data_IF_712535689468
#
_entry.id   IF_712535689468
#
_cell.length_a   1.000
_cell.length_b   1.000
_cell.length_c   1.000
_cell.angle_alpha   90.00
_cell.angle_beta   90.00
_cell.angle_gamma   90.00
#
_symmetry.space_group_name_H-M   'P 1'
#
loop_
_entity.id
_entity.type
_entity.pdbx_description
1 polymer ?
#
# COMPACT_ATOMS: atom_id res chain seq x y z
N UNK A 1 5.19 -4.27 -18.67
CA UNK A 1 3.90 -4.08 -17.76
C UNK A 1 4.00 -5.51 -16.89
N UNK A 2 4.74 -5.04 -15.69
CA UNK A 2 4.91 -6.45 -14.77
C UNK A 2 3.62 -5.67 -13.27
N UNK A 3 2.95 -5.61 -13.35
CA UNK A 3 1.96 -5.70 -11.99
C UNK A 3 1.33 -6.81 -11.23
N UNK A 4 1.44 -7.55 -12.30
CA UNK A 4 0.48 -9.29 -12.29
C UNK A 4 1.32 -10.13 -11.55
N UNK A 5 2.94 -10.29 -10.99
CA UNK A 5 3.89 -11.11 -10.66
C UNK A 5 3.46 -11.22 -9.13
N UNK A 6 2.69 -10.58 -8.38
CA UNK A 6 2.40 -10.85 -6.93
C UNK A 6 1.14 -11.29 -6.37
N UNK A 7 0.16 -11.76 -7.93
CA UNK A 7 -1.09 -12.49 -7.36
C UNK A 7 -0.79 -14.40 -7.73
N UNK A 8 -1.49 -14.55 -6.06
CA UNK A 8 -1.21 -16.26 -6.77
C UNK A 8 -2.23 -16.60 -8.30
N UNK A 9 -2.12 -17.80 -8.60
CA UNK A 9 -3.40 -18.50 -9.75
C UNK A 9 -4.60 -18.57 -8.81
N UNK A 10 -4.70 -18.82 -7.46
CA UNK A 10 -5.87 -18.88 -6.45
C UNK A 10 -6.90 -17.28 -6.40
N UNK A 11 -5.50 -16.79 -6.22
CA UNK A 11 -6.00 -15.18 -6.51
C UNK A 11 -7.01 -15.24 -8.15
N UNK A 12 -6.57 -15.06 -8.70
CA UNK A 12 -6.55 -15.13 -10.36
C UNK A 12 -7.87 -15.60 -10.39
N UNK A 13 -8.25 -16.95 -10.26
CA UNK A 13 -8.86 -17.73 -10.15
C UNK A 13 -10.45 -16.99 -9.63
N UNK A 14 -10.53 -16.45 -8.32
CA UNK A 14 -11.40 -15.80 -7.58
C UNK A 14 -11.48 -14.46 -7.89
N UNK A 15 -11.36 -13.75 -8.87
CA UNK A 15 -11.14 -12.28 -9.30
C UNK A 15 -12.17 -12.49 -10.75
N UNK A 16 -11.79 -13.77 -11.27
CA UNK A 16 -12.52 -13.75 -13.23
C UNK A 16 -13.90 -13.26 -12.84
N UNK A 17 -14.65 -13.51 -11.91
CA UNK A 17 -16.37 -13.21 -11.94
C UNK A 17 -16.70 -11.95 -11.85
N UNK A 18 -15.41 -10.75 -11.35
CA UNK A 18 -15.68 -9.58 -11.35
C UNK A 18 -15.47 -8.72 -12.76
N UNK A 19 -16.85 -8.87 -13.33
CA UNK A 19 -17.38 -7.67 -14.31
C UNK A 19 -17.16 -6.20 -14.15
N UNK A 20 -15.93 -5.58 -14.30
CA UNK A 20 -15.74 -4.48 -14.98
C UNK A 20 -16.36 -3.66 -15.81
N UNK A 21 -17.28 -2.42 -14.86
CA UNK A 21 -18.55 -2.21 -15.86
C UNK A 21 -18.27 -0.44 -15.86
N UNK A 22 -17.65 0.71 -14.94
CA UNK A 22 -17.38 1.81 -14.50
C UNK A 22 -16.05 1.97 -13.96
N UNK A 23 -15.29 3.07 -14.80
CA UNK A 23 -13.76 3.75 -13.91
C UNK A 23 -13.83 5.23 -14.15
N UNK A 24 -13.87 5.84 -13.14
CA UNK A 24 -13.80 7.05 -12.99
C UNK A 24 -13.22 7.38 -11.83
N UNK A 25 -12.53 8.92 -12.43
CA UNK A 25 -11.68 9.76 -11.35
C UNK A 25 -12.39 10.56 -10.77
N UNK A 26 -12.53 10.24 -8.87
CA UNK A 26 -12.78 11.26 -8.29
C UNK A 26 -11.78 12.35 -7.55
N UNK A 27 -12.27 13.81 -7.29
CA UNK A 27 -11.32 14.28 -6.70
C UNK A 27 -12.10 15.04 -5.59
N UNK A 28 -11.55 15.28 -4.34
CA UNK A 28 -12.00 16.25 -3.43
C UNK A 28 -10.91 17.05 -2.92
N UNK A 29 -11.41 18.19 -2.89
CA UNK A 29 -10.96 19.31 -2.39
C UNK A 29 -10.85 19.99 -1.12
N UNK A 30 -9.90 20.56 -0.72
CA UNK A 30 -9.75 21.41 0.76
C UNK A 30 -10.95 22.55 0.58
N UNK A 31 -11.66 23.35 1.37
CA UNK A 31 -11.64 24.34 1.54
C UNK A 31 -11.39 25.87 0.55
N UNK A 32 -10.00 25.58 0.06
CA UNK A 32 -9.33 26.48 -0.42
C UNK A 32 -9.46 26.33 -2.06
N UNK A 33 -10.22 25.04 -2.62
CA UNK A 33 -10.25 24.57 -3.62
C UNK A 33 -9.25 23.73 -4.00
N UNK A 34 -8.16 23.77 -2.99
CA UNK A 34 -7.00 23.15 -3.56
C UNK A 34 -7.53 21.38 -3.49
N UNK A 35 -6.35 20.24 -4.23
CA UNK A 35 -6.95 18.80 -3.88
C UNK A 35 -6.53 18.78 -2.78
N UNK A 36 -7.60 17.55 -2.28
CA UNK A 36 -7.09 17.11 -0.98
C UNK A 36 -7.07 15.81 -0.74
N UNK A 37 -7.08 14.97 -2.45
CA UNK A 37 -7.44 13.69 -2.75
C UNK A 37 -7.90 13.43 -4.24
N UNK A 38 -7.09 12.58 -4.73
CA UNK A 38 -7.14 12.36 -6.22
C UNK A 38 -7.06 10.64 -6.18
N UNK A 39 -8.39 10.02 -7.05
CA UNK A 39 -8.27 8.84 -7.19
C UNK A 39 -9.21 8.04 -8.07
N UNK A 40 -8.89 7.13 -8.78
CA UNK A 40 -9.58 5.82 -9.59
C UNK A 40 -10.42 5.51 -9.25
N UNK A 41 -11.96 5.44 -8.61
CA UNK A 41 -12.61 3.99 -8.64
C UNK A 41 -13.21 3.42 -9.87
N UNK A 42 -13.15 2.53 -9.87
CA UNK A 42 -14.00 1.05 -10.57
C UNK A 42 -14.87 0.60 -9.59
N UNK A 43 -15.90 0.03 -10.34
CA UNK A 43 -17.00 -0.65 -9.85
C UNK A 43 -16.79 -1.65 -10.67
N UNK A 44 -17.50 -2.71 -9.90
CA UNK A 44 -17.36 -3.93 -10.77
C UNK A 44 -18.71 -4.87 -10.03
N UNK A 45 -19.33 -5.73 -11.05
CA UNK A 45 -20.71 -6.30 -11.23
C UNK A 45 -20.09 -7.84 -11.01
N UNK A 46 -21.00 -8.64 -10.18
CA UNK A 46 -20.88 -10.23 -10.14
C UNK A 46 -22.22 -10.42 -9.49
N UNK A 47 -22.44 -11.80 -9.31
CA UNK A 47 -23.76 -12.51 -9.36
C UNK A 47 -24.26 -12.07 -8.00
N UNK A 48 -23.14 -11.64 -7.08
CA UNK A 48 -24.13 -11.50 -5.53
C UNK A 48 -24.31 -9.75 -5.30
N UNK A 49 -23.99 -8.72 -6.77
CA UNK A 49 -24.29 -7.71 -6.41
C UNK A 49 -23.10 -6.88 -7.26
N UNK A 50 -23.14 -5.20 -6.64
CA UNK A 50 -21.84 -4.17 -7.33
C UNK A 50 -20.66 -4.03 -5.65
N UNK A 51 -19.39 -3.96 -6.12
CA UNK A 51 -18.50 -3.46 -5.28
C UNK A 51 -17.95 -2.26 -6.47
N UNK A 52 -17.53 -1.32 -5.11
CA UNK A 52 -16.27 -0.66 -5.26
C UNK A 52 -15.24 -0.91 -4.72
N UNK A 53 -13.95 -0.26 -5.52
CA UNK A 53 -12.30 -0.07 -5.22
C UNK A 53 -12.07 1.31 -5.85
N UNK A 54 -10.81 1.72 -5.31
CA UNK A 54 -10.23 2.28 -5.91
C UNK A 54 -9.26 1.84 -6.60
N UNK A 55 -8.20 2.26 -7.94
CA UNK A 55 -7.68 1.49 -8.60
C UNK A 55 -6.19 2.62 -9.21
N UNK A 56 -5.46 2.16 -9.65
CA UNK A 56 -4.26 2.94 -10.49
C UNK A 56 -3.55 3.84 -8.66
N UNK A 57 -3.46 4.83 -9.78
CA UNK A 57 -2.24 5.98 -8.65
C UNK A 57 -3.56 7.38 -7.70
N UNK A 58 -3.17 7.03 -6.43
CA UNK A 58 -4.19 7.85 -5.88
C UNK A 58 -3.01 8.63 -5.04
N UNK A 59 -3.49 10.01 -4.82
CA UNK A 59 -2.58 10.93 -4.66
C UNK A 59 -3.00 11.75 -3.59
N UNK A 60 -2.42 11.81 -2.01
CA UNK A 60 -3.17 12.77 -1.01
C UNK A 60 -1.88 14.27 -1.13
N UNK A 61 -2.78 15.14 -0.43
CA UNK A 61 -2.18 16.40 -0.64
C UNK A 61 -2.08 17.17 0.44
N UNK A 62 -1.32 18.10 1.22
CA UNK A 62 -1.56 18.98 2.07
C UNK A 62 -2.11 19.91 1.20
N UNK A 63 -2.90 20.62 2.57
CA UNK A 63 -3.30 22.14 2.05
C UNK A 63 -2.78 22.90 1.19
N UNK A 64 -1.43 22.92 1.20
CA UNK A 64 -0.63 23.92 0.79
C UNK A 64 -0.61 23.91 -1.19
N UNK A 65 -1.16 21.96 -1.25
CA UNK A 65 -1.12 21.92 -2.70
C UNK A 65 0.24 20.75 -2.82
N UNK A 66 1.08 20.99 -1.89
CA UNK A 66 2.17 19.50 -2.10
C UNK A 66 1.87 18.26 -1.68
N UNK A 67 2.40 16.74 -2.77
CA UNK A 67 1.90 15.88 -2.46
C UNK A 67 2.48 15.04 -1.20
N UNK A 68 1.40 15.05 0.18
CA UNK A 68 1.98 14.03 0.84
C UNK A 68 1.97 12.79 0.96
N UNK A 69 0.97 11.92 -0.16
CA UNK A 69 1.00 10.79 -0.32
C UNK A 69 1.30 10.10 -1.90
N UNK A 70 1.93 9.49 -2.11
CA UNK A 70 1.00 8.49 -3.11
C UNK A 70 1.21 7.54 -3.46
N UNK A 71 -0.01 6.66 -3.78
CA UNK A 71 -0.22 5.10 -3.52
C UNK A 71 -0.24 4.54 -4.93
N UNK A 72 0.03 3.46 -5.07
CA UNK A 72 -0.15 2.51 -6.32
C UNK A 72 -1.04 1.60 -5.89
N UNK A 73 -2.03 1.09 -6.50
CA UNK A 73 -3.13 0.25 -5.82
C UNK A 73 -3.49 -0.58 -7.46
N UNK A 74 -3.22 -2.23 -7.62
CA UNK A 74 -3.84 -2.81 -8.43
C UNK A 74 -5.29 -2.52 -8.86
N UNK A 75 -5.73 -3.47 -10.30
CA UNK A 75 -7.43 -3.13 -10.27
C UNK A 75 -8.11 -3.69 -9.18
N UNK A 76 -8.13 -4.39 -8.71
CA UNK A 76 -8.72 -4.77 -7.48
C UNK A 76 -8.94 -4.11 -6.00
N UNK A 77 -8.17 -3.54 -5.81
CA UNK A 77 -8.19 -2.57 -4.77
C UNK A 77 -6.87 -2.95 -3.53
N UNK A 78 -5.57 -3.73 -3.90
CA UNK A 78 -4.76 -3.88 -3.23
C UNK A 78 -3.70 -2.66 -3.40
N UNK A 79 -3.40 -2.68 -2.03
CA UNK A 79 -1.81 -1.81 -2.28
C UNK A 79 -0.51 -2.36 -2.59
N UNK A 80 -0.06 -1.77 -3.81
CA UNK A 80 1.25 -1.95 -3.87
C UNK A 80 2.57 -1.36 -3.75
N UNK A 81 2.23 -0.32 -3.49
CA UNK A 81 3.37 0.93 -3.46
C UNK A 81 2.86 2.33 -2.74
N UNK A 82 3.60 2.47 -1.50
CA UNK A 82 3.37 3.94 -1.16
C UNK A 82 4.32 4.75 -0.72
N UNK A 83 4.44 5.90 -1.09
CA UNK A 83 5.16 6.87 -0.70
C UNK A 83 4.62 7.96 0.24
N UNK A 84 5.33 8.51 0.97
CA UNK A 84 4.72 9.12 2.29
C UNK A 84 5.94 10.26 2.05
N UNK A 85 6.02 11.94 2.26
CA UNK A 85 6.19 12.97 1.85
C UNK A 85 5.87 13.79 2.93
N UNK A 86 7.22 14.48 3.84
CA UNK A 86 6.68 15.44 4.72
C UNK A 86 6.22 16.78 3.57
N UNK A 87 5.97 18.12 4.90
CA UNK A 87 5.30 19.63 3.98
C UNK A 87 6.04 20.04 2.97
N UNK A 88 7.36 19.56 3.28
CA UNK A 88 8.53 20.04 1.99
C UNK A 88 9.02 18.99 0.87
N UNK A 89 8.09 18.17 0.79
CA UNK A 89 7.70 17.28 -0.25
C UNK A 89 9.68 16.22 -0.34
N UNK A 90 9.68 16.17 0.83
CA UNK A 90 11.06 14.91 1.01
C UNK A 90 10.48 14.07 1.21
N UNK A 91 10.94 12.36 0.70
CA UNK A 91 10.15 11.43 1.09
C UNK A 91 10.81 11.08 2.76
N UNK A 92 9.73 10.59 3.47
CA UNK A 92 9.91 10.06 4.62
C UNK A 92 9.65 8.91 4.88
N UNK A 93 8.88 7.89 4.33
CA UNK A 93 8.82 6.40 4.12
C UNK A 93 8.46 6.33 3.26
N UNK A 94 8.39 5.13 2.50
CA UNK A 94 8.10 3.93 1.52
C UNK A 94 7.78 2.65 1.95
N UNK A 95 6.30 2.14 1.55
CA UNK A 95 5.92 0.61 1.71
C UNK A 95 5.71 0.17 0.36
N UNK A 96 6.44 -1.22 0.35
CA UNK A 96 6.20 -1.42 -0.96
C UNK A 96 5.89 -3.04 0.11
N UNK A 97 4.91 -3.50 -0.94
CA UNK A 97 4.20 -4.51 -0.89
C UNK A 97 4.85 -6.08 -1.88
N UNK A 98 5.31 -6.99 -1.62
CA UNK A 98 6.43 -7.73 -1.97
C UNK A 98 5.42 -8.94 -2.55
N UNK A 99 4.59 -9.33 -1.67
CA UNK A 99 3.61 -10.61 -2.07
C UNK A 99 2.04 -10.20 -0.97
N UNK A 100 1.55 -10.55 -1.99
CA UNK A 100 -0.60 -10.71 -1.50
C UNK A 100 -1.11 -12.05 -1.99
N UNK A 101 -1.52 -12.65 -1.08
CA UNK A 101 -1.97 -13.47 -0.98
C UNK A 101 -3.71 -13.33 -0.23
N UNK A 102 -4.65 -13.92 -0.76
CA UNK A 102 -6.04 -13.85 -0.32
C UNK A 102 -6.53 -15.11 0.17
N UNK A 103 -6.72 -15.37 1.42
CA UNK A 103 -7.41 -16.62 1.86
C UNK A 103 -8.91 -17.28 1.52
N UNK A 104 -9.30 -16.54 1.21
CA UNK A 104 -10.87 -16.17 0.66
C UNK A 104 -11.23 -17.65 -0.14
N UNK A 105 -12.23 -18.22 0.66
CA UNK A 105 -13.16 -19.19 -0.35
C UNK A 105 -13.76 -19.29 -1.47
N UNK A 106 -14.35 -17.99 -1.82
CA UNK A 106 -15.28 -17.34 -2.80
C UNK A 106 -14.75 -16.23 -2.70
N UNK A 107 -15.89 -14.86 -3.57
CA UNK A 107 -15.85 -14.14 -3.95
C UNK A 107 -16.40 -13.15 -2.72
N UNK A 108 -17.35 -13.68 -2.63
CA UNK A 108 -18.08 -13.33 -1.21
C UNK A 108 -16.97 -12.98 0.31
N UNK A 109 -16.78 -14.05 0.81
CA UNK A 109 -15.36 -14.04 1.23
C UNK A 109 -14.56 -12.83 1.15
N UNK A 110 -13.78 -12.63 0.31
CA UNK A 110 -12.94 -11.72 -0.31
C UNK A 110 -13.77 -9.95 -0.79
N UNK A 111 -14.78 -9.98 -1.00
CA UNK A 111 -15.34 -8.69 -0.83
C UNK A 111 -15.45 -8.42 0.42
N UNK A 112 -16.00 -9.03 1.67
CA UNK A 112 -16.16 -8.30 2.79
C UNK A 112 -15.18 -8.97 3.94
N UNK A 113 -14.05 -9.30 2.95
CA UNK A 113 -12.68 -9.58 4.39
C UNK A 113 -12.26 -8.03 4.28
N UNK A 114 -12.37 -7.85 5.69
CA UNK A 114 -11.23 -6.29 6.39
C UNK A 114 -9.84 -6.97 6.18
N UNK A 115 -9.25 -7.82 6.01
CA UNK A 115 -7.80 -8.66 5.79
C UNK A 115 -7.34 -8.50 4.26
N UNK A 116 -6.27 -8.22 3.99
CA UNK A 116 -5.77 -8.44 2.85
C UNK A 116 -5.42 -9.69 2.71
N UNK A 117 -5.85 -10.38 3.31
CA UNK A 117 -5.37 -12.08 3.22
C UNK A 117 -3.91 -12.07 4.11
N UNK A 118 -3.06 -12.78 3.74
CA UNK A 118 -1.35 -13.04 3.52
C UNK A 118 -0.54 -12.00 2.81
N UNK A 119 0.13 -11.61 3.44
CA UNK A 119 1.03 -10.46 2.62
C UNK A 119 2.52 -10.39 3.41
N UNK A 120 3.17 -9.81 2.47
CA UNK A 120 4.73 -9.20 2.72
C UNK A 120 4.92 -8.12 2.02
N UNK A 121 5.51 -7.28 3.21
CA UNK A 121 5.85 -5.78 2.86
C UNK A 121 7.42 -5.41 3.22
N UNK A 122 7.47 -4.85 2.53
CA UNK A 122 8.72 -3.99 3.08
C UNK A 122 8.60 -2.35 3.72
N UNK A 123 8.95 -1.88 4.75
CA UNK A 123 8.96 -0.14 4.89
C UNK A 123 10.33 0.10 5.08
N UNK A 124 10.41 0.73 4.41
CA UNK A 124 11.51 2.39 4.70
C UNK A 124 11.40 3.46 5.07
N UNK A 125 12.05 3.76 6.40
CA UNK A 125 11.73 5.16 6.75
C UNK A 125 13.34 5.85 6.75
N UNK A 126 12.98 7.27 5.82
CA UNK A 126 14.02 8.48 5.65
C UNK A 126 14.21 9.41 6.66
N UNK A 127 15.25 9.65 7.18
CA UNK A 127 15.04 11.03 7.91
C UNK A 127 16.45 12.01 7.28
N UNK A 128 16.88 12.98 7.69
CA UNK A 128 17.91 13.88 7.37
C UNK A 128 18.80 13.92 7.96
N UNK A 129 20.09 14.08 7.74
CA UNK A 129 21.53 13.82 7.97
C UNK A 129 22.37 15.48 8.53
N UNK A 130 22.12 16.30 9.95
CA UNK A 130 22.87 17.47 9.07
C UNK A 130 23.81 17.72 9.50
N UNK A 131 24.92 15.95 9.43
CA UNK A 131 26.55 16.15 9.46
C UNK A 131 26.77 16.25 7.43
N UNK A 132 25.96 14.67 7.12
CA UNK A 132 26.29 14.73 5.63
C UNK A 132 25.28 15.58 4.63
N UNK A 133 24.24 16.19 4.95
CA UNK A 133 23.46 17.29 4.40
C UNK A 133 22.50 16.55 3.13
N UNK A 134 22.39 15.18 3.99
CA UNK A 134 21.76 14.36 2.79
C UNK A 134 20.67 13.37 3.80
N UNK A 135 19.77 13.09 3.27
CA UNK A 135 18.50 12.08 3.57
C UNK A 135 18.74 10.67 3.43
N UNK A 136 18.85 10.23 4.34
CA UNK A 136 19.27 8.42 4.26
C UNK A 136 18.00 7.67 4.83
N UNK A 137 18.10 6.72 4.84
CA UNK A 137 17.54 5.23 5.42
C UNK A 137 17.92 4.73 6.72
N UNK A 138 17.44 5.26 7.88
CA UNK A 138 17.58 5.03 9.23
C UNK A 138 16.64 3.84 9.84
N UNK A 139 15.95 2.94 9.27
CA UNK A 139 14.61 1.96 9.60
C UNK A 139 14.51 1.44 8.85
N UNK A 140 14.04 0.23 8.67
CA UNK A 140 13.43 -0.59 7.69
C UNK A 140 12.87 -1.62 8.54
N UNK A 141 11.48 -2.20 8.08
CA UNK A 141 10.69 -3.10 8.62
C UNK A 141 10.21 -4.18 7.93
N UNK A 142 10.28 -5.07 8.07
CA UNK A 142 9.71 -6.13 6.99
C UNK A 142 8.62 -6.90 8.24
N UNK A 143 7.32 -6.72 7.49
CA UNK A 143 6.77 -7.37 8.08
C UNK A 143 5.56 -8.46 7.04
N UNK A 144 5.43 -9.34 7.93
CA UNK A 144 4.98 -11.08 7.65
C UNK A 144 3.66 -11.26 8.01
N UNK A 145 2.66 -11.47 7.21
CA UNK A 145 1.19 -11.81 7.55
C UNK A 145 1.21 -12.81 6.78
N UNK A 146 1.15 -14.39 7.36
CA UNK A 146 1.16 -16.14 6.74
C UNK A 146 0.32 -16.64 7.67
N UNK A 147 -0.68 -16.93 7.42
CA UNK A 147 -1.32 -17.45 8.18
C UNK A 147 -1.92 -17.39 9.54
N UNK A 148 -2.59 -15.83 9.25
CA UNK A 148 -2.76 -15.59 10.69
C UNK A 148 -1.57 -14.99 11.69
N UNK A 149 -0.67 -15.70 11.06
CA UNK A 149 1.01 -15.21 12.18
C UNK A 149 1.56 -14.28 11.97
N UNK A 150 1.68 -13.13 12.40
CA UNK A 150 2.08 -11.58 12.01
C UNK A 150 3.59 -11.50 12.84
N UNK A 151 4.91 -11.52 11.83
CA UNK A 151 6.24 -11.19 12.18
C UNK A 151 6.55 -9.84 11.47
N UNK A 152 7.05 -9.09 12.17
CA UNK A 152 7.40 -7.93 12.17
C UNK A 152 9.04 -8.10 12.13
N UNK A 153 10.13 -7.76 11.39
CA UNK A 153 11.27 -7.50 11.36
C UNK A 153 12.00 -6.28 11.53
N UNK A 154 12.46 -5.20 12.53
CA UNK A 154 12.91 -4.03 12.24
C UNK A 154 14.53 -3.63 12.35
N UNK A 155 15.18 -3.51 10.93
CA UNK A 155 16.49 -3.22 11.27
C UNK A 155 16.73 -1.37 11.39
N UNK A 156 17.25 -1.40 12.12
CA UNK A 156 18.10 0.42 12.32
C UNK A 156 19.43 0.46 11.81
N UNK A 157 19.47 1.93 10.74
CA UNK A 157 20.36 1.80 10.28
C UNK A 157 21.48 3.30 10.44
N UNK A 158 22.72 3.26 10.40
CA UNK A 158 23.18 4.48 10.64
C UNK A 158 23.38 5.01 9.69
N UNK A 159 23.93 6.59 9.65
CA UNK A 159 23.77 7.51 8.45
C UNK A 159 24.87 7.03 7.17
N UNK A 160 25.91 5.88 7.37
CA UNK A 160 26.66 4.72 6.25
C UNK A 160 25.64 4.00 6.29
N UNK A 161 24.28 4.12 6.20
CA UNK A 161 23.64 2.44 5.91
C UNK A 161 24.09 1.34 6.56
N UNK A 162 24.72 1.18 7.38
CA UNK A 162 25.36 0.09 8.10
C UNK A 162 24.21 -0.12 9.37
N UNK A 163 23.81 -1.33 9.60
CA UNK A 163 22.62 -1.97 10.53
C UNK A 163 23.47 -2.08 12.10
N UNK A 164 22.76 -1.15 12.89
CA UNK A 164 22.94 -0.97 13.99
C UNK A 164 22.09 -1.68 15.31
N UNK A 165 21.42 -2.28 14.37
CA UNK A 165 20.43 -2.65 15.24
C UNK A 165 19.12 -3.62 14.69
N UNK A 166 19.08 -5.40 15.20
CA UNK A 166 17.64 -6.06 14.68
C UNK A 166 17.02 -6.38 15.73
N UNK A 167 15.49 -6.25 15.31
CA UNK A 167 14.83 -6.33 16.39
C UNK A 167 13.50 -7.48 15.71
N UNK A 168 12.94 -8.53 16.28
CA UNK A 168 11.95 -9.44 15.26
C UNK A 168 11.06 -9.39 16.73
N UNK A 169 9.74 -9.43 16.29
CA UNK A 169 8.66 -9.98 16.93
C UNK A 169 7.74 -10.85 16.40
N UNK A 170 7.37 -11.43 16.93
CA UNK A 170 6.28 -12.50 16.22
C UNK A 170 4.73 -12.45 17.20
N UNK A 171 3.66 -12.58 16.22
CA UNK A 171 2.46 -12.05 17.19
C UNK A 171 1.78 -13.16 16.88
N UNK A 172 1.38 -14.18 17.57
CA UNK A 172 0.37 -15.81 17.09
C UNK A 172 -0.94 -15.18 17.49
N UNK A 173 -2.17 -15.26 16.87
CA UNK A 173 -3.59 -15.35 18.19
C UNK A 173 -3.55 -16.81 18.39
#
# INVERSE_FOLDING_TARGET
MLMYSQHTQRFKNLTKVLEKTEVKTDTIFYSNDKPKFITVRTKFEYDGGIVKTNIGTTHVFYRNGRIARITQIDEFGNYLNEKLFDRKGNLTEERITTEIDNRAENIEDYLESESFGDFKKTINYYKFSRKTKSWYKYKEEFLNLINRKFEETQKVLNENGQIIEIKTKSYAE
#
